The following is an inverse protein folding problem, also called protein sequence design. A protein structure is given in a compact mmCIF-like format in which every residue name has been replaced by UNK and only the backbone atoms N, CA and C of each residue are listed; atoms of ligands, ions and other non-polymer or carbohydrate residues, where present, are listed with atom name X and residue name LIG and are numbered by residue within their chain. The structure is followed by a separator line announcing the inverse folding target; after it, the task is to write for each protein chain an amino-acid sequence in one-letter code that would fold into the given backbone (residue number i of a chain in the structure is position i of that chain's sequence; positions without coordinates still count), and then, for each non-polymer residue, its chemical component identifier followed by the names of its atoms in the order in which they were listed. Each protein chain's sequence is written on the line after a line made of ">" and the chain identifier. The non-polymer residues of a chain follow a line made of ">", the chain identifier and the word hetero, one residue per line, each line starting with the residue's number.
data_IF_934620493205
#
_entry.id   IF_934620493205
#
_cell.length_a   1.000
_cell.length_b   1.000
_cell.length_c   1.000
_cell.angle_alpha   90.00
_cell.angle_beta   90.00
_cell.angle_gamma   90.00
#
_symmetry.space_group_name_H-M   'P 1'
#
loop_
_entity.id
_entity.type
_entity.pdbx_description
1 polymer ?
#
# COMPACT_ATOMS: atom_id res chain seq x y z
N UNK A 1 -5.34 3.94 -12.70
CA UNK A 1 -4.24 4.05 -11.13
C UNK A 1 -3.29 2.86 -11.13
N UNK A 2 -2.55 2.76 -9.99
CA UNK A 2 -1.71 1.72 -9.56
C UNK A 2 -1.86 1.43 -7.97
N UNK A 3 -2.15 0.16 -7.85
CA UNK A 3 -2.54 -0.51 -6.51
C UNK A 3 -1.13 -0.66 -5.99
N UNK A 4 -0.57 -0.41 -5.15
CA UNK A 4 0.41 -0.51 -3.99
C UNK A 4 -0.15 -2.09 -3.32
N UNK A 5 0.21 -3.47 -3.16
CA UNK A 5 -0.30 -4.44 -2.26
C UNK A 5 -0.16 -5.76 -2.45
N UNK A 6 -0.73 -6.55 -1.81
CA UNK A 6 -1.11 -7.96 -2.35
C UNK A 6 -1.93 -8.68 -3.38
N UNK A 7 -1.59 -9.15 -4.49
CA UNK A 7 -2.42 -9.41 -5.25
C UNK A 7 -3.43 -10.47 -4.58
N UNK A 8 -2.58 -11.57 -3.72
CA UNK A 8 -4.01 -12.28 -3.12
C UNK A 8 -4.71 -11.73 -2.12
N UNK A 9 -4.30 -10.56 -1.26
CA UNK A 9 -5.35 -10.13 -0.29
C UNK A 9 -6.56 -9.32 -1.68
N UNK A 10 -6.20 -8.82 -2.30
CA UNK A 10 -6.93 -8.12 -3.35
C UNK A 10 -8.22 -8.98 -3.83
N UNK A 11 -7.34 -10.44 -4.00
CA UNK A 11 -8.32 -11.49 -4.94
C UNK A 11 -9.39 -12.06 -3.82
N UNK A 12 -8.92 -11.84 -2.53
CA UNK A 12 -9.51 -12.04 -1.24
C UNK A 12 -10.65 -11.92 -0.93
N UNK A 13 -10.83 -10.43 -1.13
CA UNK A 13 -11.37 -9.20 -0.53
C UNK A 13 -12.11 -9.17 -1.79
N UNK A 14 -12.20 -9.05 -3.18
CA UNK A 14 -12.93 -9.03 -4.09
C UNK A 14 -14.55 -10.17 -4.17
N UNK A 15 -13.59 -11.19 -3.66
CA UNK A 15 -14.60 -12.46 -3.26
C UNK A 15 -15.32 -12.54 -2.33
N UNK A 16 -15.24 -11.62 -1.50
CA UNK A 16 -16.20 -11.59 -0.41
C UNK A 16 -16.93 -10.66 -0.81
N UNK A 17 -16.79 -9.51 -1.12
CA UNK A 17 -17.71 -8.85 -1.16
C UNK A 17 -18.95 -8.64 -2.96
N UNK A 18 -18.15 -9.57 -3.69
CA UNK A 18 -19.02 -10.43 -5.19
C UNK A 18 -18.36 -9.85 -6.13
N UNK A 19 -17.71 -8.92 -6.01
CA UNK A 19 -17.15 -7.67 -6.91
C UNK A 19 -16.64 -8.73 -8.10
N UNK A 20 -17.05 -9.77 -8.70
CA UNK A 20 -16.73 -10.45 -9.58
C UNK A 20 -16.14 -9.94 -11.22
N UNK A 21 -16.85 -9.09 -11.15
CA UNK A 21 -16.58 -8.01 -12.50
C UNK A 21 -15.55 -7.37 -12.22
N UNK A 22 -15.38 -6.90 -11.38
CA UNK A 22 -13.50 -6.23 -11.49
C UNK A 22 -12.55 -6.62 -11.50
N UNK A 23 -11.74 -6.45 -12.36
CA UNK A 23 -10.33 -7.19 -12.74
C UNK A 23 -8.65 -5.94 -12.32
N UNK A 24 -8.15 -6.64 -11.82
CA UNK A 24 -6.89 -5.59 -11.99
C UNK A 24 -5.50 -6.65 -12.89
N UNK A 25 -4.75 -5.77 -13.20
CA UNK A 25 -3.42 -6.45 -14.03
C UNK A 25 -2.06 -6.35 -13.24
N UNK A 26 -1.82 -7.15 -12.85
CA UNK A 26 -0.43 -7.21 -12.12
C UNK A 26 1.03 -6.45 -13.19
N UNK A 27 1.27 -5.66 -12.60
CA UNK A 27 3.07 -5.06 -13.37
C UNK A 27 3.92 -5.31 -12.16
N UNK A 28 5.26 -4.98 -12.81
CA UNK A 28 6.35 -5.27 -11.92
C UNK A 28 6.37 -3.13 -11.59
N UNK A 29 6.22 -2.73 -12.93
CA UNK A 29 6.96 -1.46 -12.46
C UNK A 29 5.81 0.17 -13.05
N UNK A 30 5.41 1.04 -12.41
CA UNK A 30 4.65 1.93 -13.07
C UNK A 30 4.29 2.42 -14.11
N UNK A 31 5.65 2.40 -15.40
CA UNK A 31 6.24 2.86 -16.66
C UNK A 31 5.19 1.60 -17.52
N UNK A 32 4.99 0.37 -16.71
CA UNK A 32 3.96 -0.57 -17.52
C UNK A 32 2.49 -0.43 -17.55
N UNK A 33 2.26 1.00 -16.36
CA UNK A 33 0.81 0.73 -15.89
C UNK A 33 -0.25 1.24 -17.26
N UNK A 34 -1.44 0.52 -18.05
CA UNK A 34 -2.39 0.56 -18.71
C UNK A 34 -3.15 1.89 -17.94
N UNK A 35 -3.53 2.83 -18.52
CA UNK A 35 -4.57 3.71 -18.15
C UNK A 35 -6.20 3.18 -17.78
N UNK A 36 -5.95 2.69 -19.04
CA UNK A 36 -7.85 2.06 -19.30
C UNK A 36 -7.73 0.80 -18.34
N UNK A 37 -6.82 -0.12 -17.24
CA UNK A 37 -7.06 -0.88 -16.52
C UNK A 37 -6.31 -0.37 -14.77
N UNK A 38 -7.57 -1.44 -14.22
CA UNK A 38 -6.52 -1.07 -12.84
C UNK A 38 -5.25 -2.08 -12.71
N UNK A 39 -3.85 -1.51 -12.36
CA UNK A 39 -2.71 -2.24 -12.55
C UNK A 39 -2.82 -2.33 -11.08
N UNK A 40 -1.98 -3.47 -10.13
CA UNK A 40 -1.54 -3.97 -9.25
C UNK A 40 0.03 -4.32 -9.15
N UNK A 41 0.89 -3.58 -8.51
CA UNK A 41 2.05 -4.17 -8.18
C UNK A 41 1.99 -4.60 -7.14
N UNK A 42 2.43 -5.91 -7.04
CA UNK A 42 2.66 -6.87 -5.60
C UNK A 42 3.90 -6.54 -5.10
N UNK A 43 3.30 -5.83 -4.04
CA UNK A 43 4.72 -5.28 -2.86
C UNK A 43 5.09 -6.71 -1.38
N UNK A 44 4.13 -8.05 -1.57
CA UNK A 44 4.04 -8.92 -0.90
C UNK A 44 4.77 -10.21 -1.26
N UNK A 45 5.55 -11.11 -0.21
CA UNK A 45 5.58 -12.43 -0.60
C UNK A 45 4.49 -13.05 -0.52
N UNK A 46 3.42 -13.46 -1.28
CA UNK A 46 2.02 -13.77 -1.25
C UNK A 46 2.00 -15.34 -1.03
N UNK A 47 3.29 -15.90 -1.21
CA UNK A 47 3.21 -17.52 -0.87
C UNK A 47 2.87 -18.06 0.23
N UNK A 48 3.61 -17.28 1.41
CA UNK A 48 3.27 -17.92 2.49
C UNK A 48 2.46 -17.09 3.25
N UNK A 49 1.75 -16.41 2.91
CA UNK A 49 1.00 -15.31 3.58
C UNK A 49 -0.20 -16.14 4.07
N UNK A 50 -0.78 -15.69 5.65
CA UNK A 50 -1.85 -16.35 5.97
C UNK A 50 -2.60 -14.46 5.88
N UNK A 51 -3.98 -15.35 5.72
CA UNK A 51 -5.03 -13.87 6.11
C UNK A 51 -5.92 -14.78 7.21
N UNK A 52 -5.73 -13.61 7.85
CA UNK A 52 -6.11 -13.31 9.38
C UNK A 52 -7.18 -12.27 9.38
N UNK A 53 -8.73 -12.38 8.52
CA UNK A 53 -9.32 -11.42 8.09
C UNK A 53 -9.97 -11.01 9.89
N UNK A 54 -10.19 -9.57 9.90
CA UNK A 54 -10.90 -9.23 10.78
C UNK A 54 -10.02 -9.45 12.12
N UNK A 55 -8.59 -9.49 11.93
CA UNK A 55 -8.02 -9.34 13.13
C UNK A 55 -6.70 -8.15 12.98
N UNK A 56 -6.52 -7.99 13.63
CA UNK A 56 -5.16 -6.43 13.55
C UNK A 56 -3.95 -7.63 14.23
N UNK A 57 -3.01 -8.36 13.04
CA UNK A 57 -1.82 -8.96 13.55
C UNK A 57 -0.35 -7.94 13.10
N UNK A 58 0.24 -8.66 13.50
CA UNK A 58 2.14 -7.58 13.03
C UNK A 58 2.41 -7.83 12.19
N UNK A 59 1.91 -9.10 11.04
CA UNK A 59 1.93 -9.29 10.04
C UNK A 59 1.40 -8.64 8.85
N UNK A 60 0.11 -8.41 9.29
CA UNK A 60 -0.65 -7.60 8.34
C UNK A 60 -0.11 -6.15 8.60
N UNK A 61 0.36 -5.71 9.44
CA UNK A 61 1.39 -4.18 9.54
C UNK A 61 2.44 -4.42 8.90
N UNK A 62 2.94 -4.91 8.97
CA UNK A 62 4.50 -5.41 7.96
C UNK A 62 3.97 -4.90 6.27
N UNK A 63 2.76 -5.79 6.68
CA UNK A 63 2.36 -5.62 5.01
C UNK A 63 2.01 -4.50 4.36
N UNK A 64 1.39 -4.08 5.27
CA UNK A 64 0.90 -2.33 5.13
C UNK A 64 1.79 -1.42 4.77
N UNK A 65 3.06 -1.80 5.55
CA UNK A 65 4.37 -1.10 5.47
C UNK A 65 5.03 -1.13 4.19
N UNK A 66 5.47 -2.55 4.03
CA UNK A 66 6.07 -2.84 2.73
C UNK A 66 5.34 -2.33 1.38
N UNK A 67 4.12 -2.16 1.41
CA UNK A 67 3.48 -1.26 0.52
C UNK A 67 3.39 0.31 0.33
N UNK A 68 3.28 0.86 1.87
CA UNK A 68 4.18 2.26 1.40
C UNK A 68 4.71 2.30 1.46
N UNK A 69 6.01 1.55 1.86
CA UNK A 69 7.88 1.89 1.52
C UNK A 69 8.03 1.77 -0.17
N UNK A 70 7.10 1.06 -0.64
CA UNK A 70 7.55 0.44 -2.14
C UNK A 70 6.87 2.05 -2.68
N UNK A 71 5.59 2.27 -2.99
CA UNK A 71 5.02 3.24 -2.78
C UNK A 71 5.34 4.68 -2.63
N UNK A 72 5.83 4.91 -2.01
CA UNK A 72 6.78 6.11 -1.50
C UNK A 72 7.94 6.18 -2.27
N UNK A 73 8.74 4.97 -2.48
CA UNK A 73 10.07 5.04 -3.68
C UNK A 73 9.65 5.67 -4.63
N UNK A 74 8.40 4.93 -5.31
CA UNK A 74 7.98 4.90 -6.72
C UNK A 74 7.94 6.34 -6.84
N UNK A 75 7.22 7.53 -5.56
CA UNK A 75 6.76 8.54 -5.81
C UNK A 75 7.77 9.80 -6.08
N UNK A 76 8.78 9.53 -5.04
CA UNK A 76 10.51 10.36 -4.77
C UNK A 76 11.79 9.94 -5.83
N UNK A 77 11.11 8.98 -6.73
CA UNK A 77 12.00 8.73 -7.93
C UNK A 77 11.12 9.41 -8.76
N UNK A 78 10.15 9.69 -8.85
CA UNK A 78 9.04 11.00 -10.06
C UNK A 78 8.71 9.38 -10.99
N UNK A 79 8.13 8.56 -10.66
CA UNK A 79 7.69 7.15 -11.41
C UNK A 79 5.89 7.31 -10.91
N UNK A 80 5.48 7.84 -10.12
CA UNK A 80 3.66 8.28 -9.83
C UNK A 80 4.18 9.57 -9.41
N UNK A 81 2.72 10.82 -9.78
CA UNK A 81 2.64 11.46 -9.64
C UNK A 81 2.12 11.92 -8.20
N UNK A 82 1.45 11.19 -7.42
CA UNK A 82 0.94 11.28 -6.31
C UNK A 82 0.50 10.01 -5.73
N UNK A 83 -0.19 10.25 -4.20
CA UNK A 83 -0.18 9.09 -3.55
C UNK A 83 -1.20 9.03 -3.16
N UNK A 84 -2.13 8.39 -2.82
CA UNK A 84 -3.23 8.17 -2.04
C UNK A 84 -3.50 7.11 -0.99
N UNK A 85 -3.57 6.85 0.22
CA UNK A 85 -3.22 5.98 0.94
C UNK A 85 -4.52 5.54 2.01
N UNK A 86 -4.99 4.23 1.71
CA UNK A 86 -6.00 3.47 2.56
C UNK A 86 -5.51 3.77 4.32
N UNK A 87 -6.69 3.70 4.78
CA UNK A 87 -6.71 3.48 6.44
C UNK A 87 -5.61 2.57 7.02
N UNK A 88 -4.82 3.00 7.88
CA UNK A 88 -3.50 1.81 8.44
C UNK A 88 -3.99 2.10 9.83
N UNK A 89 -3.65 0.52 10.17
CA UNK A 89 -3.67 0.55 11.87
C UNK A 89 -2.55 0.60 12.77
N UNK A 90 -2.72 1.67 13.78
CA UNK A 90 -1.42 2.59 13.78
C UNK A 90 -0.84 1.75 15.13
N UNK A 91 -1.41 0.87 15.53
CA UNK A 91 -0.56 -0.08 16.58
C UNK A 91 -0.16 -1.30 15.92
N UNK A 92 -0.78 -2.21 14.77
CA UNK A 92 0.22 -2.95 14.39
C UNK A 92 0.95 -2.99 13.18
N UNK A 93 1.14 -1.46 12.41
CA UNK A 93 2.03 -1.18 11.59
C UNK A 93 3.28 -0.91 12.47
N UNK A 94 3.66 -0.15 13.76
CA UNK A 94 4.79 0.14 14.35
C UNK A 94 6.04 -1.38 14.33
N UNK A 95 6.56 -0.74 14.05
CA UNK A 95 8.22 -1.39 13.89
C UNK A 95 9.21 -1.17 14.39
N UNK A 96 10.79 -1.53 14.05
CA UNK A 96 12.30 -0.81 14.28
C UNK A 96 11.97 0.11 12.80
N UNK A 97 11.53 0.09 11.60
CA UNK A 97 11.30 0.78 10.55
C UNK A 97 10.42 1.88 10.43
N UNK A 98 9.29 1.90 10.74
CA UNK A 98 7.98 2.26 11.24
C UNK A 98 7.39 2.94 12.60
N UNK A 99 8.15 3.95 13.14
CA UNK A 99 8.10 4.71 14.50
C UNK A 99 7.78 6.14 14.56
N UNK A 100 6.27 6.05 13.24
CA UNK A 100 5.68 7.25 13.31
C UNK A 100 4.14 7.15 13.67
N UNK A 101 3.39 8.47 14.14
CA UNK A 101 2.19 8.36 14.72
C UNK A 101 1.13 8.20 13.37
N UNK A 102 1.48 8.45 12.15
CA UNK A 102 0.77 7.98 11.21
C UNK A 102 1.80 8.27 9.66
N UNK A 103 0.97 8.01 8.86
CA UNK A 103 1.05 8.30 7.06
C UNK A 103 2.07 9.79 7.06
N UNK A 104 1.35 11.07 7.86
CA UNK A 104 1.76 12.13 7.72
C UNK A 104 3.29 12.17 7.77
N UNK A 105 3.54 11.88 9.75
CA UNK A 105 4.92 12.25 9.66
C UNK A 105 5.88 11.39 9.25
N UNK A 106 5.12 9.86 8.58
CA UNK A 106 5.99 9.15 8.24
C UNK A 106 6.50 9.92 6.40
N UNK A 107 5.73 10.21 6.13
CA UNK A 107 5.68 11.11 4.45
C UNK A 107 6.49 12.43 4.66
N UNK A 108 6.38 13.35 5.66
CA UNK A 108 7.60 14.22 6.04
C UNK A 108 8.90 14.07 6.30
N UNK A 109 9.32 13.28 6.96
CA UNK A 109 10.11 12.20 7.23
C UNK A 109 10.93 11.53 5.44
N UNK A 110 9.90 10.71 4.81
CA UNK A 110 10.43 10.27 3.56
C UNK A 110 11.21 11.57 2.80
N UNK A 111 10.41 12.95 2.94
CA UNK A 111 10.62 13.64 1.81
C UNK A 111 11.23 14.96 2.51
N UNK A 112 11.81 14.77 3.99
CA UNK A 112 12.83 16.12 4.30
C UNK A 112 11.85 17.26 4.63
N UNK A 113 10.68 17.14 4.75
CA UNK A 113 9.78 18.57 4.75
C UNK A 113 9.80 18.76 6.10
N UNK A 114 10.12 20.02 6.47
CA UNK A 114 10.05 20.16 8.23
C UNK A 114 8.63 21.23 8.32
N UNK A 115 7.61 21.30 7.03
CA UNK A 115 6.73 21.88 7.53
C UNK A 115 5.76 21.09 6.41
N UNK A 116 4.40 20.88 7.00
CA UNK A 116 3.16 20.49 6.17
C UNK A 116 1.86 20.60 6.67
N UNK A 117 0.79 20.88 6.06
CA UNK A 117 -0.30 21.17 6.56
C UNK A 117 -1.02 19.76 6.10
N UNK A 118 -1.76 19.79 6.72
CA UNK A 118 -3.39 19.22 6.96
C UNK A 118 -4.59 19.75 7.14
N UNK A 119 -5.07 19.15 5.66
CA UNK A 119 -6.37 20.00 5.64
C UNK A 119 -7.67 18.58 5.87
N UNK A 120 -8.67 19.09 6.46
CA UNK A 120 -10.19 18.53 7.12
C UNK A 120 -11.32 19.07 6.52
#
# INVERSE_FOLDING_TARGET
>A
PVIYGSGKIMSKYRQMVDLKDWQFFTIQKPEQANPKQVNLINCTNDQNLELNIGKSTPEAGKLAFESLKRAVGDLKAGRIDALVTAPINKHNIQSEEFKFVGHTEYLAEAFNSKEYLMFM
#
